data_IF_013418202405
#
_entry.id   IF_013418202405
#
_cell.length_a   1.000
_cell.length_b   1.000
_cell.length_c   1.000
_cell.angle_alpha   90.00
_cell.angle_beta   90.00
_cell.angle_gamma   90.00
#
_symmetry.space_group_name_H-M   'P 1'
#
loop_
_entity.id
_entity.type
_entity.pdbx_description
1 polymer ?
#
# COMPACT_ATOMS: atom_id res chain seq x y z
N UNK A 1 -9.50 -21.82 -5.98
CA UNK A 1 -8.49 -21.45 -5.03
C UNK A 1 -8.35 -22.04 -3.75
N UNK A 2 -7.04 -22.55 -2.98
CA UNK A 2 -7.42 -22.75 -1.29
C UNK A 2 -6.77 -21.71 -0.86
N UNK A 3 -6.87 -21.81 0.61
CA UNK A 3 -6.54 -20.25 1.31
C UNK A 3 -5.29 -19.81 1.10
N UNK A 4 -4.64 -21.17 1.46
CA UNK A 4 -2.96 -21.21 1.41
C UNK A 4 -2.22 -20.28 0.32
N UNK A 5 -3.14 -20.31 -1.19
CA UNK A 5 -3.01 -19.86 -2.51
C UNK A 5 -3.26 -18.46 -2.52
N UNK A 6 -4.04 -17.97 -1.84
CA UNK A 6 -4.40 -16.67 -1.39
C UNK A 6 -3.26 -15.82 -0.61
N UNK A 7 -3.03 -16.48 0.30
CA UNK A 7 -1.57 -16.00 0.71
C UNK A 7 -0.67 -14.95 0.11
N UNK A 8 -0.32 -17.02 -0.84
CA UNK A 8 1.20 -16.74 -1.33
C UNK A 8 0.74 -15.52 -2.88
N UNK A 9 -0.55 -15.53 -3.22
CA UNK A 9 -0.43 -15.08 -4.60
C UNK A 9 -0.23 -12.88 -4.22
N UNK A 10 -0.03 -12.56 -5.04
CA UNK A 10 -0.22 -11.28 -4.56
C UNK A 10 -1.33 -10.67 -4.65
N UNK A 11 -1.78 -9.61 -3.66
CA UNK A 11 -3.00 -9.07 -2.94
C UNK A 11 -3.17 -8.76 -1.81
N UNK A 12 -4.52 -8.74 -1.10
CA UNK A 12 -4.73 -7.86 0.00
C UNK A 12 -4.42 -8.59 1.36
N UNK A 13 -4.52 -10.06 0.31
CA UNK A 13 -4.41 -11.53 1.84
C UNK A 13 -2.70 -11.18 1.87
N UNK A 14 -1.74 -11.08 1.09
CA UNK A 14 -0.65 -11.12 0.90
C UNK A 14 0.18 -9.76 1.95
N UNK A 15 -0.68 -8.77 1.49
CA UNK A 15 -1.06 -7.11 2.61
C UNK A 15 -0.55 -7.54 3.84
N UNK A 16 -1.58 -8.25 4.65
CA UNK A 16 -2.35 -8.42 5.64
C UNK A 16 -0.72 -9.35 6.51
N UNK A 17 0.17 -9.84 6.00
CA UNK A 17 1.42 -10.49 6.46
C UNK A 17 2.39 -9.72 6.11
N UNK A 18 2.80 -9.39 4.80
CA UNK A 18 3.64 -8.70 4.46
C UNK A 18 4.06 -6.84 5.26
N UNK A 19 2.23 -6.62 6.04
CA UNK A 19 2.88 -5.32 6.83
C UNK A 19 3.36 -5.51 8.42
N UNK A 20 2.89 -6.66 9.21
CA UNK A 20 3.60 -6.85 10.17
C UNK A 20 4.77 -7.27 9.94
N UNK A 21 5.60 -8.11 8.94
CA UNK A 21 6.92 -8.79 8.86
C UNK A 21 7.64 -7.44 8.48
N UNK A 22 7.11 -6.34 7.37
CA UNK A 22 7.91 -5.00 7.24
C UNK A 22 8.36 -4.49 8.73
N UNK A 23 7.16 -4.10 9.35
CA UNK A 23 7.22 -3.56 10.90
C UNK A 23 8.40 -4.20 11.53
N UNK A 24 8.22 -5.54 12.08
CA UNK A 24 9.18 -6.42 12.74
C UNK A 24 10.62 -5.73 11.50
N UNK A 25 10.89 -6.11 10.86
CA UNK A 25 11.85 -5.65 9.84
C UNK A 25 12.66 -3.95 10.18
N UNK A 26 11.34 -3.54 10.58
CA UNK A 26 12.28 -1.73 10.47
C UNK A 26 12.42 -1.73 12.21
N UNK A 27 11.73 -2.52 12.79
CA UNK A 27 12.48 -2.83 14.89
C UNK A 27 13.81 -3.10 14.46
N UNK A 28 14.18 -4.74 14.03
CA UNK A 28 15.36 -5.38 13.92
C UNK A 28 16.01 -4.97 13.67
N UNK A 29 16.15 -4.43 12.22
CA UNK A 29 16.74 -3.32 11.78
C UNK A 29 17.28 -1.98 12.47
N UNK A 30 16.74 -1.47 13.10
CA UNK A 30 16.72 0.01 14.17
C UNK A 30 17.59 -0.87 15.26
N UNK A 31 17.42 -1.57 16.01
CA UNK A 31 17.88 -2.14 16.84
C UNK A 31 18.83 -2.97 16.95
N UNK A 32 18.88 -3.59 15.38
CA UNK A 32 20.74 -3.83 15.15
C UNK A 32 21.55 -3.22 14.91
N UNK A 33 20.98 -1.77 14.20
CA UNK A 33 22.46 -0.49 13.64
C UNK A 33 22.55 -0.14 15.19
N UNK A 34 21.38 0.02 15.83
CA UNK A 34 21.86 1.36 17.52
C UNK A 34 22.51 0.08 18.38
N UNK A 35 22.54 -1.21 18.56
CA UNK A 35 23.00 -1.94 19.45
C UNK A 35 24.76 -2.15 18.53
N UNK A 36 25.10 -2.07 17.25
CA UNK A 36 26.48 -1.67 16.41
C UNK A 36 26.94 -0.64 16.89
N UNK A 37 26.10 0.48 16.83
CA UNK A 37 26.78 2.04 17.33
C UNK A 37 26.74 2.77 18.79
N UNK A 38 26.19 1.01 19.34
CA UNK A 38 25.92 1.52 21.35
C UNK A 38 25.47 2.47 21.67
N UNK A 39 24.07 2.68 20.92
CA UNK A 39 23.17 3.83 20.76
C UNK A 39 22.26 3.52 22.33
N UNK A 40 21.87 3.71 23.25
CA UNK A 40 20.85 3.73 24.24
C UNK A 40 20.03 4.80 23.85
N UNK A 41 18.85 4.46 23.92
CA UNK A 41 18.03 3.29 24.03
C UNK A 41 17.92 2.18 22.89
N UNK A 42 18.39 1.20 22.88
CA UNK A 42 18.10 0.17 21.61
C UNK A 42 17.21 0.32 20.74
N UNK A 43 15.63 0.24 21.03
CA UNK A 43 15.00 0.83 20.62
C UNK A 43 14.16 2.12 20.72
N UNK A 44 14.54 3.13 19.74
CA UNK A 44 13.85 4.25 19.62
C UNK A 44 13.05 4.67 18.76
N UNK A 45 11.66 4.62 19.31
CA UNK A 45 9.93 4.56 18.53
C UNK A 45 10.36 5.24 16.94
N UNK A 46 11.08 6.53 17.62
CA UNK A 46 10.75 7.85 16.48
C UNK A 46 12.03 6.66 15.24
N UNK A 47 13.21 6.68 15.72
CA UNK A 47 13.99 5.96 14.29
C UNK A 47 13.48 4.69 13.81
N UNK A 48 12.22 4.06 14.66
CA UNK A 48 11.31 2.92 14.04
C UNK A 48 10.53 3.63 13.46
N UNK A 49 9.70 4.20 13.27
CA UNK A 49 8.99 5.25 12.64
C UNK A 49 9.67 5.58 11.34
N UNK A 50 10.23 6.67 11.81
CA UNK A 50 11.13 6.88 10.65
C UNK A 50 11.11 5.87 9.41
N UNK A 51 12.09 4.53 9.78
CA UNK A 51 12.26 3.48 8.61
C UNK A 51 10.90 2.81 8.41
N UNK A 52 9.91 2.66 9.35
CA UNK A 52 8.50 2.35 8.98
C UNK A 52 7.60 2.62 8.03
N UNK A 53 7.70 4.24 8.35
CA UNK A 53 7.39 5.51 7.32
C UNK A 53 8.29 4.78 5.91
N UNK A 54 8.88 4.18 5.45
CA UNK A 54 9.83 3.63 4.11
C UNK A 54 9.07 2.40 3.39
N UNK A 55 9.58 1.62 4.74
CA UNK A 55 9.45 0.00 4.52
C UNK A 55 8.07 -0.51 4.64
N UNK A 56 6.96 -0.21 5.45
CA UNK A 56 6.26 -0.27 5.19
C UNK A 56 5.17 0.04 3.81
N UNK A 57 4.80 0.76 3.23
CA UNK A 57 4.58 1.44 2.20
C UNK A 57 5.09 0.74 0.97
N UNK A 58 5.90 0.72 0.53
CA UNK A 58 7.16 -0.32 0.15
C UNK A 58 6.51 -2.01 -0.18
N UNK A 59 6.79 -2.40 1.07
CA UNK A 59 6.25 -3.46 1.17
C UNK A 59 4.34 -3.81 0.94
N UNK A 60 3.91 -2.90 1.44
CA UNK A 60 2.47 -3.11 0.77
C UNK A 60 2.26 -2.78 -0.63
N UNK A 61 3.62 -1.87 -1.60
CA UNK A 61 3.41 -2.42 -3.36
C UNK A 61 3.31 -3.08 -3.42
N UNK A 62 4.55 -3.91 -2.70
CA UNK A 62 5.27 -4.97 -3.25
C UNK A 62 4.31 -6.23 -3.40
N UNK A 63 3.49 -6.19 -2.26
CA UNK A 63 2.64 -7.28 -1.69
C UNK A 63 0.84 -7.67 -2.43
N UNK A 64 0.75 -6.13 -2.71
CA UNK A 64 -0.52 -6.16 -3.50
C UNK A 64 -0.38 -6.24 -4.86
N UNK A 65 1.40 -6.33 -5.29
CA UNK A 65 1.29 -6.50 -6.59
C UNK A 65 2.23 -5.73 -7.92
N UNK A 66 1.79 -4.04 -7.22
CA UNK A 66 2.50 -3.48 -8.04
C UNK A 66 3.93 -3.93 -9.00
N UNK A 67 4.81 -4.71 -8.27
CA UNK A 67 6.06 -4.17 -8.33
C UNK A 67 6.53 -6.00 -9.09
N UNK A 68 4.94 -7.18 -8.84
CA UNK A 68 4.80 -8.46 -9.88
C UNK A 68 5.74 -8.62 -10.90
N UNK A 69 4.69 -7.66 -12.11
CA UNK A 69 5.55 -7.55 -13.53
C UNK A 69 7.31 -7.49 -13.27
N UNK A 70 7.89 -6.69 -12.48
CA UNK A 70 8.90 -6.35 -12.98
C UNK A 70 9.93 -7.38 -12.26
N UNK A 71 9.56 -8.04 -11.19
CA UNK A 71 10.30 -9.07 -10.31
C UNK A 71 10.43 -9.71 -11.81
N UNK A 72 8.65 -10.54 -12.55
CA UNK A 72 8.89 -11.96 -12.88
C UNK A 72 9.66 -11.44 -14.04
N UNK A 73 9.76 -10.27 -14.92
CA UNK A 73 10.49 -9.67 -16.04
C UNK A 73 11.84 -10.29 -15.57
N UNK A 74 12.33 -9.73 -14.33
CA UNK A 74 14.00 -9.32 -13.56
C UNK A 74 14.46 -11.34 -13.54
N UNK A 75 13.91 -11.27 -13.35
CA UNK A 75 13.40 -13.43 -12.96
C UNK A 75 13.83 -13.98 -14.22
N UNK A 76 13.74 -13.53 -15.37
CA UNK A 76 13.59 -14.02 -16.73
C UNK A 76 12.36 -15.39 -16.89
N UNK A 77 11.48 -14.73 -16.12
CA UNK A 77 9.88 -15.75 -16.63
C UNK A 77 9.56 -15.05 -17.85
N UNK A 78 9.11 -15.96 -18.60
CA UNK A 78 7.94 -15.91 -19.52
C UNK A 78 7.23 -14.92 -19.17
N UNK A 79 7.04 -14.09 -20.62
CA UNK A 79 5.75 -13.39 -20.24
C UNK A 79 4.81 -13.93 -20.64
N UNK A 80 3.99 -13.57 -19.57
CA UNK A 80 1.93 -13.87 -19.99
C UNK A 80 1.66 -13.35 -20.83
N UNK A 81 1.77 -13.50 -22.37
CA UNK A 81 0.89 -12.65 -22.90
C UNK A 81 -0.18 -12.13 -22.85
N UNK A 82 -0.30 -10.58 -22.44
CA UNK A 82 -1.50 -9.53 -22.05
C UNK A 82 -2.82 -9.29 -23.00
N UNK A 83 -3.67 -10.38 -22.49
CA UNK A 83 -4.88 -10.04 -23.91
C UNK A 83 -5.06 -8.54 -23.34
N UNK A 84 -4.84 -7.81 -23.86
CA UNK A 84 -5.46 -6.31 -24.18
C UNK A 84 -6.56 -6.08 -25.04
N UNK A 85 -7.50 -7.51 -25.23
CA UNK A 85 -8.33 -6.82 -26.21
C UNK A 85 -9.87 -8.09 -25.13
N UNK A 86 -9.48 -8.12 -23.85
CA UNK A 86 -10.68 -8.12 -22.75
C UNK A 86 -10.93 -7.18 -22.29
N UNK A 87 -11.02 -5.72 -21.91
CA UNK A 87 -11.25 -5.10 -21.10
C UNK A 87 -12.64 -4.91 -20.05
N UNK A 88 -12.22 -4.61 -19.20
CA UNK A 88 -13.73 -4.38 -17.62
C UNK A 88 -13.38 -5.31 -16.66
N UNK A 89 -13.85 -4.12 -15.59
CA UNK A 89 -13.98 -5.05 -14.04
C UNK A 89 -15.15 -5.99 -13.97
N UNK A 90 -14.55 -7.63 -14.70
CA UNK A 90 -15.32 -8.68 -14.29
C UNK A 90 -16.38 -8.73 -12.81
N UNK A 91 -15.73 -8.13 -11.85
CA UNK A 91 -16.47 -8.22 -10.74
C UNK A 91 -16.22 -6.21 -9.94
N UNK A 92 -17.03 -6.53 -8.77
CA UNK A 92 -16.83 -5.17 -8.28
C UNK A 92 -15.07 -5.21 -7.30
N UNK A 93 -14.67 -6.63 -7.32
CA UNK A 93 -13.43 -6.65 -6.39
C UNK A 93 -12.01 -6.29 -7.05
N UNK A 94 -12.61 -6.12 -8.56
CA UNK A 94 -11.36 -5.80 -9.46
C UNK A 94 -10.98 -4.15 -9.12
N UNK A 95 -11.93 -3.30 -8.74
CA UNK A 95 -11.81 -1.64 -8.67
C UNK A 95 -10.64 -1.65 -7.18
N UNK A 96 -10.51 -2.71 -6.56
CA UNK A 96 -9.87 -2.49 -5.11
C UNK A 96 -8.85 -3.32 -5.13
N UNK A 97 -8.15 -3.32 -6.26
CA UNK A 97 -6.92 -4.61 -7.01
C UNK A 97 -6.29 -3.55 -7.78
N UNK A 98 -4.71 -3.66 -7.86
CA UNK A 98 -3.67 -3.19 -9.11
C UNK A 98 -4.41 -4.13 -10.38
N UNK A 99 -4.32 -3.30 -11.19
CA UNK A 99 -4.88 -3.19 -12.80
C UNK A 99 -4.40 -2.45 -13.29
N UNK A 100 -4.48 -3.34 -14.95
CA UNK A 100 -3.88 -2.73 -15.85
C UNK A 100 -4.39 -2.27 -17.19
N UNK A 101 -5.91 -1.89 -16.75
CA UNK A 101 -6.77 -1.29 -17.84
C UNK A 101 -7.22 -0.16 -17.02
N UNK A 102 -7.06 0.52 -18.26
CA UNK A 102 -6.73 2.16 -17.99
C UNK A 102 -8.13 2.48 -17.92
N UNK A 103 -9.49 2.12 -18.04
CA UNK A 103 -10.63 2.35 -17.81
C UNK A 103 -11.14 2.17 -16.39
N UNK A 104 -10.35 0.81 -16.05
CA UNK A 104 -10.79 0.84 -14.40
C UNK A 104 -9.83 1.30 -13.53
N UNK A 105 -8.71 1.95 -13.74
CA UNK A 105 -7.84 2.86 -13.33
C UNK A 105 -8.50 4.65 -13.59
N UNK A 106 -9.20 4.88 -14.18
CA UNK A 106 -9.66 5.57 -14.18
C UNK A 106 -10.83 5.88 -13.65
N UNK A 107 -11.97 4.92 -13.54
CA UNK A 107 -12.88 5.06 -12.35
C UNK A 107 -12.63 4.99 -10.86
N UNK A 108 -11.37 4.32 -10.61
CA UNK A 108 -10.63 4.53 -9.26
C UNK A 108 -10.21 5.90 -8.77
N UNK A 109 -9.74 6.23 -9.75
CA UNK A 109 -9.18 7.67 -9.94
C UNK A 109 -10.38 9.05 -9.72
N UNK A 110 -11.56 8.83 -10.41
CA UNK A 110 -12.48 9.43 -10.39
C UNK A 110 -13.40 9.12 -9.12
N UNK A 111 -13.37 7.82 -8.60
CA UNK A 111 -14.14 7.74 -7.13
C UNK A 111 -13.21 8.15 -6.16
N UNK A 112 -11.89 8.03 -5.99
CA UNK A 112 -11.00 8.10 -4.90
C UNK A 112 -11.17 10.08 -4.77
N UNK A 113 -11.17 10.62 -6.12
CA UNK A 113 -10.73 12.15 -6.12
C UNK A 113 -12.35 12.68 -5.11
N UNK A 114 -13.37 12.06 -5.96
CA UNK A 114 -14.97 12.86 -5.49
C UNK A 114 -14.61 11.94 -3.96
N UNK A 115 -14.60 11.16 -3.34
CA UNK A 115 -14.52 11.13 -2.07
C UNK A 115 -13.91 12.30 -1.49
N UNK A 116 -12.39 12.48 -1.73
CA UNK A 116 -11.83 13.47 -0.74
C UNK A 116 -12.11 14.13 -1.19
N UNK A 117 -13.04 14.39 -2.21
CA UNK A 117 -13.14 16.47 -2.48
C UNK A 117 -14.27 16.65 -1.25
N UNK A 118 -15.02 15.76 -1.04
CA UNK A 118 -16.33 15.11 -0.36
C UNK A 118 -15.69 15.81 1.51
N UNK A 119 -15.05 14.71 1.23
CA UNK A 119 -14.40 14.82 2.77
C UNK A 119 -13.56 16.13 3.31
N UNK A 120 -12.69 16.52 2.15
CA UNK A 120 -12.18 17.84 2.20
C UNK A 120 -12.63 18.97 2.69
N UNK A 121 -13.66 18.95 1.51
CA UNK A 121 -14.94 20.41 1.71
C UNK A 121 -15.97 20.17 2.89
N UNK A 122 -16.13 18.89 3.47
CA UNK A 122 -16.68 18.83 5.00
C UNK A 122 -15.87 19.16 6.28
N UNK A 123 -14.76 18.97 5.72
CA UNK A 123 -13.69 19.39 6.51
C UNK A 123 -13.68 21.02 6.66
N UNK A 124 -13.53 21.47 5.29
CA UNK A 124 -13.42 22.90 5.40
C UNK A 124 -14.66 23.22 5.44
N UNK A 125 -15.54 23.08 5.82
CA UNK A 125 -17.18 23.68 6.36
C UNK A 125 -17.08 23.39 7.75
N UNK A 126 -16.85 22.89 8.44
CA UNK A 126 -16.63 22.46 10.24
C UNK A 126 -15.22 23.61 10.55
N UNK A 127 -14.00 23.71 9.47
CA UNK A 127 -13.15 24.81 9.91
C UNK A 127 -13.70 26.20 10.03
N UNK A 128 -15.10 26.55 8.99
CA UNK A 128 -15.82 27.57 9.39
C UNK A 128 -16.85 27.78 9.58
N UNK A 129 -18.09 26.51 10.22
CA UNK A 129 -18.61 26.53 11.35
C UNK A 129 -17.79 27.16 12.78
N UNK A 130 -16.48 26.61 13.18
CA UNK A 130 -16.03 26.89 14.14
C UNK A 130 -15.60 28.32 13.98
N UNK A 131 -15.32 28.85 13.06
CA UNK A 131 -14.85 29.95 12.91
C UNK A 131 -15.83 31.22 13.10
N UNK A 132 -17.37 30.59 13.17
CA UNK A 132 -18.29 31.53 12.81
C UNK A 132 -18.82 31.88 14.18
N UNK A 133 -18.32 31.48 15.44
CA UNK A 133 -18.29 31.51 16.51
C UNK A 133 -17.42 32.72 17.56
N UNK A 134 -17.36 33.92 17.39
CA UNK A 134 -15.99 34.75 17.56
C UNK A 134 -15.98 34.39 19.34
N UNK A 135 -14.74 33.97 19.71
CA UNK A 135 -13.88 33.70 20.85
C UNK A 135 -13.00 34.54 20.84
#
# INVERSE_FOLDING_TARGET
MTLAARFRAPGWYRVLIALPLAFAFSIALVAAVRAAYGWDPIVQWNAVATVALITMPLAFLVAIGCFTYWFDWALGKPTVPDDHSSHGARSWRDYFKVNTDHKVIGIQYIVTTFFFFILGGLMAMLIRAELTQPG
#
